data_IF_610801856904
#
_entry.id   IF_610801856904
#
_cell.length_a   1.000
_cell.length_b   1.000
_cell.length_c   1.000
_cell.angle_alpha   90.00
_cell.angle_beta   90.00
_cell.angle_gamma   90.00
#
_symmetry.space_group_name_H-M   'P 1'
#
loop_
_entity.id
_entity.type
_entity.pdbx_description
1 polymer ?
#
# COMPACT_ATOMS: atom_id res chain seq x y z
N UNK A 1 20.42 19.54 6.13
CA UNK A 1 21.20 18.34 5.38
C UNK A 1 21.66 17.31 5.81
N UNK A 2 22.95 17.40 6.91
CA UNK A 2 23.86 16.55 6.99
C UNK A 2 22.98 15.72 8.13
N UNK A 3 22.24 15.87 8.84
CA UNK A 3 21.43 15.05 9.84
C UNK A 3 20.13 14.09 9.36
N UNK A 4 19.68 14.19 7.67
CA UNK A 4 18.57 13.66 7.19
C UNK A 4 18.75 13.21 5.56
N UNK A 5 20.06 12.99 5.07
CA UNK A 5 20.07 12.63 3.89
C UNK A 5 20.42 11.01 4.13
N UNK A 6 19.50 10.23 3.44
CA UNK A 6 19.53 8.28 3.65
C UNK A 6 20.81 8.51 2.62
N UNK A 7 21.18 8.84 1.74
CA UNK A 7 22.23 8.36 1.14
C UNK A 7 23.56 9.61 1.14
N UNK A 8 24.04 9.63 2.30
CA UNK A 8 24.91 11.28 2.39
C UNK A 8 24.87 12.32 1.74
N UNK A 9 26.23 13.27 2.56
CA UNK A 9 25.84 14.39 2.06
C UNK A 9 26.09 14.76 1.12
N UNK A 10 27.26 14.47 0.11
CA UNK A 10 27.84 14.45 -0.84
C UNK A 10 26.26 14.25 -2.15
N UNK A 11 25.48 13.37 -2.16
CA UNK A 11 24.53 12.70 -2.54
C UNK A 11 23.22 14.14 -2.74
N UNK A 12 22.82 14.35 -1.61
CA UNK A 12 22.40 15.67 -1.15
C UNK A 12 22.52 16.87 -1.37
N UNK A 13 23.85 17.17 -1.46
CA UNK A 13 24.46 18.64 -2.11
C UNK A 13 24.32 18.77 -3.35
N UNK A 14 24.51 17.37 -3.85
CA UNK A 14 24.74 17.03 -5.49
C UNK A 14 22.84 17.64 -5.71
N UNK A 15 22.01 16.95 -5.54
CA UNK A 15 20.58 16.91 -5.83
C UNK A 15 19.92 18.57 -5.31
N UNK A 16 20.66 19.61 -4.31
CA UNK A 16 20.42 20.57 -3.78
C UNK A 16 20.91 21.52 -5.25
N UNK A 17 22.26 21.64 -5.56
CA UNK A 17 22.88 22.24 -6.62
C UNK A 17 21.97 21.76 -7.71
N UNK A 18 21.37 20.47 -8.31
CA UNK A 18 20.62 20.44 -9.41
C UNK A 18 19.13 20.88 -9.61
N UNK A 19 18.48 21.41 -8.42
CA UNK A 19 17.42 21.92 -8.12
C UNK A 19 17.82 23.49 -8.33
N UNK A 20 18.61 24.11 -7.66
CA UNK A 20 19.06 25.51 -7.78
C UNK A 20 19.39 25.70 -9.29
N UNK A 21 20.54 24.98 -10.15
CA UNK A 21 20.47 24.70 -11.19
C UNK A 21 19.32 24.92 -12.01
N UNK A 22 18.47 23.99 -12.01
CA UNK A 22 17.00 23.81 -12.65
C UNK A 22 15.97 25.29 -12.76
N UNK A 23 16.02 25.78 -11.31
CA UNK A 23 15.85 26.93 -11.49
C UNK A 23 16.28 28.25 -12.06
N UNK A 24 17.34 28.15 -11.91
CA UNK A 24 17.33 29.30 -12.56
C UNK A 24 17.91 29.38 -14.03
N UNK A 25 18.13 28.05 -14.69
CA UNK A 25 17.73 27.92 -16.79
C UNK A 25 16.30 28.36 -16.44
N UNK A 26 14.99 27.31 -15.39
CA UNK A 26 13.70 28.01 -15.84
C UNK A 26 13.51 29.56 -15.80
N UNK A 27 14.34 30.28 -15.29
CA UNK A 27 13.88 32.03 -15.20
C UNK A 27 14.25 32.50 -16.28
N UNK A 28 15.00 31.55 -17.32
CA UNK A 28 15.90 32.33 -18.79
C UNK A 28 14.87 31.41 -20.02
N UNK A 29 14.90 30.01 -20.29
CA UNK A 29 14.16 29.57 -21.14
C UNK A 29 12.34 29.13 -20.27
N UNK A 30 12.14 29.68 -18.95
CA UNK A 30 10.95 29.10 -19.21
C UNK A 30 9.03 30.32 -18.96
N UNK A 31 8.33 29.66 -19.77
CA UNK A 31 7.01 30.96 -19.67
C UNK A 31 6.21 30.47 -18.18
N UNK A 32 7.23 31.97 -17.98
CA UNK A 32 5.59 32.10 -15.95
C UNK A 32 4.84 32.45 -16.34
N UNK A 33 4.21 31.35 -16.99
CA UNK A 33 2.18 32.16 -16.61
C UNK A 33 1.73 31.84 -15.70
N UNK A 34 1.31 33.22 -14.55
CA UNK A 34 0.59 33.13 -13.58
C UNK A 34 -0.39 31.52 -13.19
N UNK A 35 -0.98 31.50 -14.22
CA UNK A 35 -1.87 30.16 -14.23
C UNK A 35 -1.29 29.15 -13.52
N UNK A 36 0.03 28.97 -14.25
CA UNK A 36 1.08 27.90 -13.58
C UNK A 36 1.25 27.70 -12.28
N UNK A 37 1.60 28.93 -11.58
CA UNK A 37 2.07 28.78 -10.45
C UNK A 37 0.39 28.60 -9.47
N UNK A 38 -0.61 29.42 -9.90
CA UNK A 38 -1.53 29.10 -9.12
C UNK A 38 -2.39 27.63 -9.47
N UNK A 39 -1.92 26.81 -10.29
CA UNK A 39 -2.34 25.17 -10.59
C UNK A 39 -1.31 24.57 -9.40
N UNK A 40 0.14 24.78 -9.56
CA UNK A 40 0.78 24.25 -8.45
C UNK A 40 0.13 24.54 -7.25
N UNK A 41 -0.36 25.70 -6.79
CA UNK A 41 -0.58 25.94 -5.09
C UNK A 41 -1.47 24.97 -5.27
N UNK A 42 -2.50 25.40 -6.09
CA UNK A 42 -3.62 24.47 -5.82
C UNK A 42 -3.71 22.79 -5.47
N UNK A 43 -2.64 22.58 -6.82
CA UNK A 43 -2.65 20.46 -6.45
C UNK A 43 -1.60 20.49 -5.21
N UNK A 44 -0.56 21.54 -4.67
CA UNK A 44 -0.30 21.28 -3.69
C UNK A 44 -0.98 21.21 -2.30
N UNK A 45 -1.93 22.08 -2.27
CA UNK A 45 -3.24 22.45 -1.29
C UNK A 45 -4.02 21.02 -1.08
N UNK A 46 -4.31 20.93 -2.57
CA UNK A 46 -5.58 19.63 -2.52
C UNK A 46 -4.73 18.16 -1.78
N UNK A 47 -3.59 18.09 -2.38
CA UNK A 47 -2.72 16.62 -1.73
C UNK A 47 -2.56 16.86 -0.36
N UNK A 48 -2.35 17.85 0.26
CA UNK A 48 -2.22 17.82 1.74
C UNK A 48 -3.50 17.86 2.19
N UNK A 49 -4.62 18.30 1.83
CA UNK A 49 -5.93 18.08 2.37
C UNK A 49 -6.21 16.32 2.08
N UNK A 50 -5.80 16.08 1.13
CA UNK A 50 -6.27 14.35 0.40
C UNK A 50 -4.96 13.68 2.11
N UNK A 51 -3.75 14.47 2.09
CA UNK A 51 -3.15 13.65 3.38
C UNK A 51 -3.66 13.64 4.80
N UNK A 52 -4.44 14.63 5.24
CA UNK A 52 -5.52 15.27 6.05
C UNK A 52 -6.55 14.13 6.23
N UNK A 53 -7.13 13.91 5.14
CA UNK A 53 -8.16 12.77 5.25
C UNK A 53 -7.31 11.32 5.60
N UNK A 54 -6.97 11.01 4.40
CA UNK A 54 -6.13 10.00 4.99
C UNK A 54 -5.63 9.61 6.47
N UNK A 55 -5.13 10.62 7.06
CA UNK A 55 -4.62 10.49 8.63
C UNK A 55 -5.50 10.34 9.30
N UNK A 56 -6.92 10.87 8.49
CA UNK A 56 -8.30 11.16 9.96
C UNK A 56 -9.11 9.33 9.48
N UNK A 57 -8.92 8.99 8.18
CA UNK A 57 -9.66 7.71 8.01
C UNK A 57 -8.67 6.28 8.59
N UNK A 58 -7.46 6.45 8.79
CA UNK A 58 -6.48 5.65 9.51
C UNK A 58 -6.81 5.47 11.33
N UNK A 59 -6.70 6.96 11.72
CA UNK A 59 -7.05 6.91 12.92
C UNK A 59 -8.47 6.27 13.74
N UNK A 60 -9.49 6.42 12.32
CA UNK A 60 -10.85 5.92 12.86
C UNK A 60 -10.74 4.96 13.00
N UNK A 61 -9.89 4.67 11.94
CA UNK A 61 -9.63 2.53 11.68
C UNK A 61 -9.11 2.41 13.44
N UNK A 62 -7.72 2.83 13.84
CA UNK A 62 -7.61 2.45 14.80
C UNK A 62 -8.57 2.04 16.16
N UNK A 63 -9.06 3.23 15.79
CA UNK A 63 -10.53 3.55 17.38
C UNK A 63 -11.15 2.49 16.83
N UNK A 64 -11.91 2.06 15.54
CA UNK A 64 -12.73 0.49 15.27
C UNK A 64 -11.88 -0.27 15.98
N UNK A 65 -10.89 -0.55 15.20
CA UNK A 65 -10.21 -2.32 15.95
C UNK A 65 -10.09 -1.96 17.39
N UNK A 66 -9.58 -0.72 17.96
CA UNK A 66 -9.48 -0.92 19.18
C UNK A 66 -11.39 -0.94 20.30
N UNK A 67 -12.24 -0.31 19.91
CA UNK A 67 -13.28 -0.82 20.08
C UNK A 67 -13.70 -2.53 20.01
N UNK A 68 -12.93 -3.51 19.18
CA UNK A 68 -13.03 -4.71 19.23
C UNK A 68 -12.42 -5.49 19.99
N UNK A 69 -11.59 -4.72 21.26
CA UNK A 69 -10.42 -5.20 22.27
C UNK A 69 -11.59 -6.41 23.14
N UNK A 70 -11.01 -7.74 23.25
CA UNK A 70 -11.95 -8.99 24.03
C UNK A 70 -12.20 -9.79 22.77
N UNK A 71 -12.56 -9.23 21.65
CA UNK A 71 -13.11 -10.29 20.74
C UNK A 71 -12.26 -11.24 20.06
N UNK A 72 -12.77 -12.46 19.58
CA UNK A 72 -11.08 -13.16 18.50
C UNK A 72 -10.98 -12.32 17.65
N UNK A 73 -11.91 -11.26 16.99
CA UNK A 73 -11.30 -10.85 15.82
C UNK A 73 -10.05 -10.37 16.16
N UNK A 74 -9.83 -9.17 17.39
CA UNK A 74 -8.99 -8.13 17.40
C UNK A 74 -7.50 -9.47 17.75
N UNK A 75 -7.89 -10.10 18.73
CA UNK A 75 -6.64 -11.36 18.77
C UNK A 75 -6.10 -11.41 17.88
N UNK A 76 -7.16 -12.22 16.59
CA UNK A 76 -6.52 -12.47 15.26
C UNK A 76 -5.38 -11.20 14.49
N UNK A 77 -6.00 -10.27 14.35
CA UNK A 77 -5.99 -9.12 14.04
C UNK A 77 -3.93 -9.04 14.58
N UNK A 78 -4.28 -9.02 15.67
CA UNK A 78 -2.92 -8.94 17.07
C UNK A 78 -1.79 -9.47 16.29
N UNK A 79 -2.51 -11.27 16.56
CA UNK A 79 -1.55 -12.76 16.13
C UNK A 79 -0.99 -12.22 14.70
N UNK A 80 -1.76 -11.95 13.52
CA UNK A 80 -1.11 -11.40 12.17
C UNK A 80 -0.19 -10.58 11.73
N UNK A 81 -0.41 -9.49 12.82
CA UNK A 81 0.80 -8.42 12.82
C UNK A 81 1.98 -8.76 13.63
N UNK A 82 2.13 -10.32 13.80
CA UNK A 82 3.77 -10.27 14.72
C UNK A 82 4.59 -11.61 13.44
N UNK A 83 3.60 -11.28 12.41
CA UNK A 83 4.19 -11.91 11.30
C UNK A 83 5.33 -10.59 10.93
N UNK A 84 6.51 -10.67 10.18
CA UNK A 84 7.25 -10.01 9.70
C UNK A 84 6.64 -9.52 8.68
N UNK A 85 6.97 -8.11 8.33
CA UNK A 85 6.34 -7.76 7.07
C UNK A 85 4.87 -7.49 6.90
N UNK A 86 4.29 -7.78 8.09
CA UNK A 86 2.54 -7.45 8.21
C UNK A 86 2.64 -5.95 8.62
N UNK A 87 1.87 -4.69 8.94
CA UNK A 87 1.50 -3.96 9.35
C UNK A 87 0.14 -4.05 9.68
N UNK A 88 -0.63 -2.97 10.80
CA UNK A 88 -1.82 -2.88 10.99
C UNK A 88 -2.82 -3.00 9.97
N UNK A 89 -2.45 -2.15 8.73
CA UNK A 89 -3.55 -2.12 7.63
C UNK A 89 -3.71 -3.54 7.27
N UNK A 90 -2.50 -3.84 6.88
CA UNK A 90 -2.75 -5.16 6.29
C UNK A 90 -3.32 -6.17 6.85
N UNK A 91 -3.01 -6.37 8.55
CA UNK A 91 -3.66 -7.20 9.30
C UNK A 91 -4.96 -7.32 9.14
N UNK A 92 -5.74 -5.79 9.30
CA UNK A 92 -7.05 -5.81 9.43
C UNK A 92 -7.88 -5.60 8.08
N UNK A 93 -7.40 -5.26 6.85
CA UNK A 93 -7.59 -5.82 5.77
C UNK A 93 -7.83 -7.58 5.27
N UNK A 94 -6.63 -7.82 5.90
CA UNK A 94 -6.89 -9.61 5.66
C UNK A 94 -7.89 -10.24 6.37
N UNK A 95 -8.28 -9.79 8.03
CA UNK A 95 -9.40 -10.06 8.80
C UNK A 95 -10.73 -9.57 7.91
N UNK A 96 -10.81 -8.11 7.71
CA UNK A 96 -11.91 -8.03 7.16
C UNK A 96 -12.31 -8.99 6.21
N UNK A 97 -11.32 -9.15 4.53
CA UNK A 97 -11.25 -10.02 3.21
C UNK A 97 -11.99 -11.58 3.23
N UNK A 98 -11.12 -11.72 4.93
CA UNK A 98 -10.93 -13.27 5.20
C UNK A 98 -12.74 -13.24 5.46
N UNK A 99 -13.15 -12.73 6.69
CA UNK A 99 -14.66 -13.03 7.56
C UNK A 99 -14.34 -13.42 8.22
N UNK A 100 -15.45 -14.65 8.74
CA UNK A 100 -15.39 -15.76 9.76
C UNK A 100 -14.74 -16.93 8.71
N UNK A 101 -13.74 -17.54 9.57
CA UNK A 101 -13.07 -18.61 9.14
C UNK A 101 -14.13 -19.76 9.57
N UNK A 102 -15.19 -19.58 9.39
CA UNK A 102 -16.37 -20.90 9.34
C UNK A 102 -16.79 -20.92 8.07
N UNK A 103 -16.66 -19.95 7.44
CA UNK A 103 -16.96 -20.06 5.72
C UNK A 103 -15.70 -21.23 5.15
N UNK A 104 -14.64 -21.51 5.43
CA UNK A 104 -13.52 -22.38 4.59
C UNK A 104 -13.92 -23.62 5.38
N UNK A 105 -14.43 -24.42 4.75
CA UNK A 105 -14.37 -26.13 5.69
C UNK A 105 -12.61 -26.61 6.21
N UNK A 106 -12.29 -25.79 5.27
CA UNK A 106 -10.82 -26.21 5.14
C UNK A 106 -9.45 -25.08 4.96
N UNK A 107 -7.99 -25.03 5.43
CA UNK A 107 -7.03 -24.33 5.00
C UNK A 107 -7.09 -24.07 3.55
N UNK A 108 -7.06 -25.09 3.08
CA UNK A 108 -6.95 -25.27 1.51
C UNK A 108 -8.07 -24.33 0.44
N UNK A 109 -9.18 -24.70 0.77
CA UNK A 109 -10.45 -23.64 0.57
C UNK A 109 -9.83 -22.06 0.64
N UNK A 110 -9.22 -21.91 1.74
CA UNK A 110 -8.74 -20.24 1.97
C UNK A 110 -8.02 -19.71 1.22
N UNK A 111 -6.71 -20.25 1.42
CA UNK A 111 -5.87 -20.16 0.18
C UNK A 111 -6.46 -19.88 -1.20
N UNK A 112 -7.34 -20.83 -1.59
CA UNK A 112 -7.53 -21.14 -2.90
C UNK A 112 -8.46 -19.68 -3.21
N UNK A 113 -9.38 -19.40 -2.33
CA UNK A 113 -10.34 -18.54 -2.53
C UNK A 113 -9.52 -16.99 -2.59
N UNK A 114 -8.33 -16.64 -2.04
CA UNK A 114 -7.05 -15.83 -2.12
C UNK A 114 -6.63 -16.32 -3.82
N UNK A 115 -6.51 -16.96 -4.22
CA UNK A 115 -5.84 -17.32 -5.36
C UNK A 115 -4.72 -17.87 -4.66
N UNK A 116 -4.42 -18.13 -4.28
CA UNK A 116 -2.42 -18.35 -3.59
C UNK A 116 -2.86 -20.19 -3.74
N UNK A 117 -3.88 -20.79 -5.03
CA UNK A 117 -3.37 -22.42 -5.50
C UNK A 117 -2.66 -21.84 -6.54
N UNK A 118 -1.66 -22.93 -7.50
CA UNK A 118 -1.24 -23.10 -8.59
C UNK A 118 -2.92 -23.70 -9.37
N UNK A 119 -2.72 -22.58 -10.34
CA UNK A 119 -3.39 -23.01 -12.12
C UNK A 119 -3.74 -24.58 -11.98
N UNK A 120 -4.69 -25.18 -11.85
CA UNK A 120 -4.83 -26.30 -12.88
C UNK A 120 -4.87 -26.46 -14.39
N UNK A 121 -4.18 -26.64 -15.32
CA UNK A 121 -4.63 -26.49 -17.25
C UNK A 121 -4.67 -27.63 -17.23
N UNK A 122 -5.34 -28.29 -17.06
CA UNK A 122 -5.29 -29.78 -17.77
C UNK A 122 -6.38 -29.51 -19.04
N UNK A 123 -6.39 -29.37 -20.43
CA UNK A 123 -7.29 -29.89 -21.40
C UNK A 123 -7.22 -31.55 -21.67
N UNK A 124 -7.33 -32.11 -20.67
CA UNK A 124 -7.18 -33.70 -21.43
C UNK A 124 -6.54 -34.12 -22.17
N UNK A 125 -5.26 -33.54 -22.93
CA UNK A 125 -4.62 -33.49 -23.78
C UNK A 125 -2.73 -32.94 -23.02
N UNK A 126 -2.82 -32.17 -22.07
CA UNK A 126 -1.69 -31.09 -21.85
C UNK A 126 -2.06 -31.37 -20.35
N UNK A 127 -0.76 -32.27 -19.58
CA UNK A 127 -0.83 -31.80 -18.16
C UNK A 127 0.16 -31.00 -18.05
N UNK A 128 0.00 -29.71 -17.63
CA UNK A 128 1.26 -28.57 -17.50
C UNK A 128 1.56 -28.47 -15.64
N UNK A 129 2.77 -29.06 -15.62
CA UNK A 129 3.26 -29.06 -13.94
C UNK A 129 3.83 -27.62 -13.67
N UNK A 130 3.78 -26.88 -14.95
CA UNK A 130 4.20 -25.45 -14.30
C UNK A 130 3.26 -24.63 -14.43
N UNK A 131 1.99 -24.02 -13.72
CA UNK A 131 1.27 -23.43 -13.75
C UNK A 131 1.18 -22.06 -12.99
N UNK A 132 0.95 -20.91 -13.27
CA UNK A 132 0.53 -20.06 -12.65
C UNK A 132 -0.41 -19.55 -11.74
N UNK A 133 0.02 -18.62 -10.17
CA UNK A 133 -0.63 -19.03 -9.64
C UNK A 133 -2.40 -18.77 -10.00
N UNK A 134 -3.59 -18.91 -9.51
CA UNK A 134 -5.04 -18.49 -9.81
C UNK A 134 -5.25 -17.30 -9.62
N UNK A 135 -5.66 -16.28 -10.56
CA UNK A 135 -5.86 -14.70 -9.67
C UNK A 135 -7.49 -14.57 -9.45
N UNK A 136 -7.87 -15.69 -8.86
CA UNK A 136 -9.39 -15.68 -8.41
C UNK A 136 -9.07 -15.18 -6.64
N UNK A 137 -10.71 -14.42 -6.72
CA UNK A 137 -10.70 -13.56 -5.38
C UNK A 137 -9.58 -12.26 -5.65
N UNK A 138 -9.88 -11.61 -3.85
CA UNK A 138 -9.09 -10.18 -4.00
C UNK A 138 -7.81 -10.09 -4.32
N UNK A 139 -7.19 -9.23 -5.53
CA UNK A 139 -5.93 -8.84 -5.09
C UNK A 139 -5.09 -8.25 -4.09
N UNK A 140 -6.22 -7.51 -3.44
CA UNK A 140 -5.42 -6.75 -1.52
C UNK A 140 -5.14 -8.21 -0.57
N UNK A 141 -5.47 -9.37 -0.47
CA UNK A 141 -5.11 -9.95 0.24
C UNK A 141 -3.94 -11.34 -0.30
N UNK A 142 -3.46 -10.50 -1.49
CA UNK A 142 -2.22 -11.60 -2.55
C UNK A 142 -1.63 -10.24 -2.57
N UNK A 143 -1.49 -9.09 -1.91
CA UNK A 143 -0.15 -8.09 -1.45
C UNK A 143 0.98 -8.39 -0.71
#
# INVERSE_FOLDING_TARGET
>A
IRSTARFGETYALARYDAICTAAKDAAVFGRALPSNALRIRLYIKMYREYQAHLDSILEELHQAVGKLEGTPDYDRISFIQTLHGVGFLSAVVLIAEMGSFDLFSSPKKLYAYFGLDPGVNDSGKFHGDRVHMSKRGSSLARR
#
